data_IF_026511333580
#
_entry.id   IF_026511333580
#
_cell.length_a   1.000
_cell.length_b   1.000
_cell.length_c   1.000
_cell.angle_alpha   90.00
_cell.angle_beta   90.00
_cell.angle_gamma   90.00
#
_symmetry.space_group_name_H-M   'P 1'
#
loop_
_entity.id
_entity.type
_entity.pdbx_description
1 polymer ?
#
# COMPACT_ATOMS: atom_id res chain seq x y z
N UNK A 1 10.69 -7.91 -15.59
CA UNK A 1 10.81 -7.63 -14.47
C UNK A 1 10.08 -5.94 -13.99
N UNK A 2 9.41 -5.46 -13.57
CA UNK A 2 9.06 -4.23 -13.18
C UNK A 2 9.49 -3.13 -13.87
N UNK A 3 11.17 -2.86 -13.52
CA UNK A 3 11.64 -2.04 -13.64
C UNK A 3 11.36 -1.33 -15.76
N UNK A 4 11.45 -2.25 -16.02
CA UNK A 4 11.41 -2.15 -17.37
C UNK A 4 10.33 -1.76 -17.67
N UNK A 5 8.99 -2.14 -17.03
CA UNK A 5 7.56 -1.43 -17.25
C UNK A 5 7.91 0.27 -17.09
N UNK A 6 8.19 0.70 -16.18
CA UNK A 6 8.52 2.11 -15.59
C UNK A 6 9.80 2.57 -16.16
N UNK A 7 10.82 2.02 -16.69
CA UNK A 7 11.89 2.52 -17.90
C UNK A 7 10.94 2.93 -19.25
N UNK A 8 9.24 2.59 -19.76
CA UNK A 8 8.46 3.10 -20.85
C UNK A 8 8.16 4.63 -20.63
N UNK A 9 7.81 4.91 -19.61
CA UNK A 9 7.54 6.48 -19.14
C UNK A 9 5.93 6.21 -19.56
N UNK A 10 5.59 4.94 -19.54
CA UNK A 10 3.98 5.09 -19.93
C UNK A 10 3.40 4.66 -18.72
N UNK A 11 4.00 4.26 -18.10
CA UNK A 11 2.94 3.86 -16.64
C UNK A 11 2.46 4.96 -15.54
N UNK A 12 0.99 5.27 -15.20
CA UNK A 12 0.63 6.33 -14.30
C UNK A 12 0.73 5.76 -13.09
N UNK A 13 -0.04 4.93 -12.64
CA UNK A 13 -0.73 4.27 -11.97
C UNK A 13 0.23 3.18 -11.44
N UNK A 14 0.30 3.06 -9.89
CA UNK A 14 1.48 1.53 -9.58
C UNK A 14 0.62 0.90 -8.09
N UNK A 15 0.52 0.13 -8.60
CA UNK A 15 -0.66 -0.81 -6.78
C UNK A 15 0.69 -2.22 -6.77
N UNK A 16 0.95 -1.94 -5.07
CA UNK A 16 1.60 -2.87 -4.55
C UNK A 16 0.71 -3.11 -3.40
N UNK A 17 1.05 -4.49 -2.76
CA UNK A 17 0.49 -4.72 -1.22
C UNK A 17 1.57 -4.40 -0.77
N UNK A 18 1.36 -3.46 0.41
CA UNK A 18 2.33 -3.13 1.37
C UNK A 18 3.28 -4.16 2.24
N UNK A 19 2.74 -5.22 2.35
CA UNK A 19 3.25 -6.56 2.84
C UNK A 19 4.51 -7.26 2.48
N UNK A 20 4.62 -7.56 1.13
CA UNK A 20 5.55 -7.54 0.13
C UNK A 20 6.69 -7.69 0.47
N UNK A 21 7.45 -8.52 0.14
CA UNK A 21 8.80 -7.93 0.40
C UNK A 21 9.10 -7.18 -1.44
N UNK A 22 10.11 -6.58 -1.01
CA UNK A 22 10.37 -5.48 -1.95
C UNK A 22 9.50 -4.88 -2.56
N UNK A 23 8.41 -4.16 -1.95
CA UNK A 23 7.46 -3.34 -1.97
C UNK A 23 8.10 -1.94 -1.07
N UNK A 24 9.05 -1.30 -0.61
CA UNK A 24 9.41 -0.34 -0.48
C UNK A 24 10.65 0.03 -1.43
N UNK A 25 10.56 -0.89 -2.10
CA UNK A 25 11.56 -0.57 -2.99
C UNK A 25 10.75 -0.03 -4.91
N UNK A 26 9.56 -0.98 -5.00
CA UNK A 26 8.84 -0.87 -5.76
C UNK A 26 7.93 0.64 -5.69
N UNK A 27 7.90 0.76 -4.42
CA UNK A 27 7.39 2.34 -3.91
C UNK A 27 7.99 3.40 -4.45
N UNK A 28 9.17 3.35 -4.02
CA UNK A 28 10.14 4.74 -4.47
C UNK A 28 10.75 4.46 -5.96
N UNK A 29 10.65 3.29 -6.93
CA UNK A 29 10.81 3.18 -8.07
C UNK A 29 10.02 4.36 -8.79
N UNK A 30 8.22 4.11 -8.61
CA UNK A 30 7.13 4.19 -8.77
C UNK A 30 7.07 5.67 -8.52
N UNK A 31 7.72 6.09 -6.86
CA UNK A 31 8.08 7.75 -7.30
C UNK A 31 9.24 8.83 -7.67
N UNK A 32 9.76 7.69 -8.18
CA UNK A 32 11.02 8.25 -8.97
C UNK A 32 10.00 8.48 -10.58
N UNK A 33 9.06 7.56 -11.18
CA UNK A 33 8.44 8.10 -12.19
C UNK A 33 7.80 8.03 -12.59
N UNK A 34 6.99 9.45 -10.95
CA UNK A 34 6.11 10.14 -10.96
C UNK A 34 4.94 9.47 -11.16
N UNK A 35 4.76 8.09 -10.62
CA UNK A 35 3.62 7.53 -10.70
C UNK A 35 2.64 7.83 -9.88
N UNK A 36 1.37 7.41 -9.89
CA UNK A 36 0.47 7.61 -8.64
C UNK A 36 0.62 6.31 -8.01
N UNK A 37 0.84 6.11 -6.50
CA UNK A 37 1.24 4.99 -5.77
C UNK A 37 0.05 4.47 -4.93
N UNK A 38 -0.51 3.22 -5.05
CA UNK A 38 -1.24 3.15 -4.80
C UNK A 38 -1.23 1.55 -3.87
N UNK A 39 -2.18 1.11 -2.69
CA UNK A 39 -1.65 -0.05 -2.29
C UNK A 39 -3.34 -1.01 -2.18
N UNK A 40 -3.12 -2.11 -2.57
CA UNK A 40 -4.71 -3.03 -2.65
C UNK A 40 -4.32 -4.20 -2.50
N UNK A 41 -5.35 -5.37 -2.43
CA UNK A 41 -5.60 -6.52 -2.10
C UNK A 41 -4.26 -6.85 -1.46
N UNK A 42 -4.42 -6.19 0.14
CA UNK A 42 -3.04 -6.17 0.86
C UNK A 42 -3.65 -6.21 2.04
N UNK A 43 -2.50 -7.34 3.12
CA UNK A 43 -2.75 -7.70 4.54
C UNK A 43 -1.90 -7.14 5.14
N UNK A 44 -1.88 -5.80 4.77
CA UNK A 44 -0.89 -5.18 5.52
C UNK A 44 -1.26 -4.31 7.38
N UNK A 45 -0.15 -4.54 7.75
CA UNK A 45 -0.26 -3.81 9.42
C UNK A 45 0.09 -2.50 9.32
N UNK A 46 -0.16 -1.55 10.31
CA UNK A 46 -0.46 0.25 10.27
C UNK A 46 1.33 0.17 10.17
N UNK A 47 2.65 -0.48 10.65
CA UNK A 47 3.78 -0.39 10.16
C UNK A 47 3.76 -0.21 8.74
N UNK A 48 3.32 -1.27 8.32
CA UNK A 48 3.53 -1.60 6.65
C UNK A 48 3.12 -0.61 6.05
N UNK A 49 1.83 0.08 5.86
CA UNK A 49 1.52 1.03 5.17
C UNK A 49 2.39 2.52 6.11
N UNK A 50 2.56 2.35 7.08
CA UNK A 50 3.00 3.62 7.36
C UNK A 50 4.65 4.06 6.57
N UNK A 51 5.12 2.90 5.83
CA UNK A 51 6.49 2.66 5.81
C UNK A 51 6.25 2.60 3.31
N UNK A 52 4.73 2.14 3.39
CA UNK A 52 4.31 2.54 1.90
C UNK A 52 4.16 4.04 1.89
N UNK A 53 3.40 4.82 2.74
CA UNK A 53 3.21 5.87 2.90
C UNK A 53 4.19 7.23 2.86
N UNK A 54 5.37 6.68 3.55
CA UNK A 54 6.76 7.31 3.56
C UNK A 54 7.17 7.73 2.30
N UNK A 55 7.09 6.65 1.49
CA UNK A 55 7.34 6.02 0.06
C UNK A 55 6.50 7.09 -1.10
N UNK A 56 5.37 7.43 -0.56
CA UNK A 56 4.89 8.21 -1.50
C UNK A 56 3.21 7.68 -1.65
N UNK A 57 3.04 6.63 -1.35
CA UNK A 57 1.90 5.93 -1.31
C UNK A 57 0.58 7.06 -0.73
N UNK A 58 -0.29 7.27 -1.78
CA UNK A 58 -1.27 8.28 -1.28
C UNK A 58 -2.62 7.79 -1.81
N UNK A 59 -2.93 6.72 -2.22
CA UNK A 59 -4.17 5.95 -2.50
C UNK A 59 -4.45 4.77 -2.14
N UNK A 60 -5.24 4.02 -1.36
CA UNK A 60 -5.92 2.84 -1.68
C UNK A 60 -6.74 2.51 -2.63
N UNK A 61 -6.97 0.79 -3.37
CA UNK A 61 -7.51 0.70 -4.23
C UNK A 61 -9.28 0.34 -3.49
N UNK A 62 -10.12 0.23 -3.98
CA UNK A 62 -11.73 -0.15 -3.86
C UNK A 62 -11.92 -0.27 -2.12
N UNK A 63 -12.18 0.33 -1.46
CA UNK A 63 -12.35 0.73 0.12
C UNK A 63 -13.31 -0.50 0.94
N UNK A 64 -12.87 -1.58 1.41
CA UNK A 64 -13.83 -2.21 1.89
C UNK A 64 -13.62 -3.41 1.13
N UNK A 65 -12.75 -3.55 0.16
CA UNK A 65 -12.70 -5.32 -0.26
C UNK A 65 -10.82 -5.07 -0.69
N UNK A 66 -11.30 -6.31 -0.19
CA UNK A 66 -9.73 -7.23 -0.02
C UNK A 66 -8.90 -5.76 1.03
N UNK A 67 -9.02 -5.42 1.58
CA UNK A 67 -8.14 -4.83 2.72
C UNK A 67 -7.83 -5.71 4.13
N UNK A 68 -7.01 -5.61 4.68
CA UNK A 68 -6.64 -6.10 6.05
C UNK A 68 -7.37 -5.73 7.32
N UNK A 69 -7.99 -6.23 7.88
CA UNK A 69 -8.57 -5.77 9.68
C UNK A 69 -7.41 -6.26 10.86
N UNK A 70 -8.10 -5.95 11.86
CA UNK A 70 -7.53 -6.15 12.51
C UNK A 70 -7.37 -7.32 13.27
N UNK A 71 -7.98 -8.07 12.82
CA UNK A 71 -8.34 -9.46 12.85
C UNK A 71 -7.58 -10.27 11.68
N UNK A 72 -7.59 -9.68 10.26
CA UNK A 72 -7.00 -10.85 9.33
C UNK A 72 -4.97 -10.42 9.66
N UNK A 73 -4.83 -8.87 10.29
CA UNK A 73 -3.44 -8.52 10.76
C UNK A 73 -3.14 -9.41 12.16
N UNK A 74 -3.62 -10.00 13.11
CA UNK A 74 -3.44 -10.94 13.95
C UNK A 74 -3.36 -12.06 13.49
N UNK A 75 -4.28 -12.28 12.58
CA UNK A 75 -4.28 -13.88 11.95
C UNK A 75 -2.74 -14.19 11.34
N UNK A 76 -2.25 -13.76 10.45
CA UNK A 76 -0.89 -13.02 9.95
C UNK A 76 0.05 -12.89 10.72
N UNK A 77 0.17 -12.21 11.58
CA UNK A 77 1.20 -12.02 12.25
C UNK A 77 1.42 -12.45 13.93
N UNK A 78 0.31 -12.82 14.52
CA UNK A 78 0.45 -13.67 15.86
C UNK A 78 0.25 -12.36 16.82
N UNK A 79 -0.09 -11.14 16.40
CA UNK A 79 0.00 -10.18 17.25
C UNK A 79 -1.35 -9.63 17.78
N UNK A 80 -1.78 -9.62 19.42
CA UNK A 80 -3.00 -9.16 19.75
C UNK A 80 -3.90 -8.03 19.38
N UNK A 81 -2.96 -7.15 18.99
CA UNK A 81 -3.84 -5.82 19.14
C UNK A 81 -2.98 -5.11 18.23
N UNK A 82 -2.87 -4.90 17.02
CA UNK A 82 -2.37 -3.89 15.73
C UNK A 82 -3.00 -3.12 14.91
N UNK A 83 -2.91 -1.88 14.31
CA UNK A 83 -4.25 -1.60 13.29
C UNK A 83 -3.66 -1.97 11.89
N UNK A 84 -4.35 -1.96 10.83
CA UNK A 84 -4.94 -2.65 10.15
C UNK A 84 -4.91 -1.50 8.85
N UNK A 85 -4.53 -1.89 7.31
CA UNK A 85 -4.40 -1.45 6.57
C UNK A 85 -6.17 -0.40 7.03
N UNK A 86 -7.05 -0.53 6.58
CA UNK A 86 -8.47 0.00 6.88
C UNK A 86 -8.29 1.38 8.39
N UNK A 87 -8.24 0.87 9.64
CA UNK A 87 -7.53 2.55 10.31
C UNK A 87 -6.70 3.38 10.34
N UNK A 88 -5.58 2.63 9.36
CA UNK A 88 -4.63 3.71 8.43
C UNK A 88 -5.61 4.11 7.90
N UNK A 89 -6.16 4.07 6.77
CA UNK A 89 -6.83 4.64 5.79
C UNK A 89 -7.89 6.14 6.68
N UNK A 90 -8.52 5.09 7.38
CA UNK A 90 -9.56 6.40 7.78
C UNK A 90 -8.83 7.04 9.04
N UNK A 91 -7.38 6.86 9.62
CA UNK A 91 -6.81 7.98 10.95
C UNK A 91 -5.80 9.29 9.80
N UNK A 92 -5.80 9.05 8.20
CA UNK A 92 -4.90 9.47 7.23
C UNK A 92 -5.44 10.41 6.59
N UNK A 93 -5.92 12.10 7.34
CA UNK A 93 -6.82 12.27 5.83
C UNK A 93 -6.02 12.88 4.57
N UNK A 94 -4.90 12.52 4.05
CA UNK A 94 -4.09 12.59 3.08
C UNK A 94 -4.00 11.52 2.07
N UNK A 95 -4.70 10.23 2.50
CA UNK A 95 -5.05 9.26 1.60
C UNK A 95 -6.05 9.50 1.57
N UNK A 96 -6.45 8.95 0.01
CA UNK A 96 -7.77 8.89 -1.16
C UNK A 96 -7.91 7.20 -0.91
N UNK A 97 -9.33 7.19 -1.67
CA UNK A 97 -9.60 6.08 -2.00
C UNK A 97 -10.99 5.91 -3.02
N UNK A 98 -10.79 4.73 -4.06
CA UNK A 98 -12.54 4.56 -4.15
C UNK A 98 -12.88 3.70 -3.50
N UNK A 99 -14.28 3.30 -4.09
CA UNK A 99 -14.97 2.39 -3.59
C UNK A 99 -15.64 0.88 -4.69
#
# INVERSE_FOLDING_TARGET
>A
EYRDYFETNFVRIATCAAELNGAREFYQMAARHQCLITCGHSNASWPEMQSAFECGMRHVDHFWCAMSSVSSVRQRLGVPMRGSMLEFVLGHPEMSTEV
#
